data_IF_663231306679
#
_entry.id   IF_663231306679
#
_cell.length_a   1.000
_cell.length_b   1.000
_cell.length_c   1.000
_cell.angle_alpha   90.00
_cell.angle_beta   90.00
_cell.angle_gamma   90.00
#
_symmetry.space_group_name_H-M   'P 1'
#
loop_
_entity.id
_entity.type
_entity.pdbx_description
1 polymer ?
#
# COMPACT_ATOMS: atom_id res chain seq x y z
N UNK A 1 69.03 5.72 29.70
CA UNK A 1 68.14 6.24 29.14
C UNK A 1 66.69 6.02 29.62
N UNK A 2 65.96 6.74 30.52
CA UNK A 2 64.42 6.25 30.99
C UNK A 2 63.57 6.19 29.70
N UNK A 3 62.98 5.89 29.36
CA UNK A 3 61.78 5.99 28.48
C UNK A 3 60.20 6.39 29.27
N UNK A 4 60.61 8.23 29.44
CA UNK A 4 59.38 8.38 30.24
C UNK A 4 57.81 8.47 29.27
N UNK A 5 57.22 7.44 29.53
CA UNK A 5 55.58 7.19 28.77
C UNK A 5 54.94 8.25 28.90
N UNK A 6 55.31 9.12 28.19
CA UNK A 6 54.41 10.58 28.02
C UNK A 6 53.15 10.10 27.69
N UNK A 7 52.33 9.05 28.09
CA UNK A 7 50.96 9.36 27.80
C UNK A 7 50.20 10.35 27.52
N UNK A 8 49.56 11.16 26.88
CA UNK A 8 48.65 12.14 26.41
C UNK A 8 47.93 12.59 27.47
N UNK A 9 47.86 13.19 27.98
CA UNK A 9 46.40 12.99 29.25
C UNK A 9 45.54 13.80 28.54
N UNK A 10 44.45 12.89 28.51
CA UNK A 10 42.98 13.37 27.43
C UNK A 10 42.65 14.53 28.18
N UNK A 11 42.19 15.49 27.67
CA UNK A 11 41.53 16.93 28.37
C UNK A 11 40.58 16.47 28.64
N UNK A 12 39.23 16.79 29.28
CA UNK A 12 38.25 16.87 29.33
C UNK A 12 37.02 16.82 28.65
N UNK A 13 37.61 17.77 27.18
CA UNK A 13 36.78 17.88 26.32
C UNK A 13 36.78 16.44 25.48
N UNK A 14 38.31 16.07 25.39
CA UNK A 14 38.26 14.71 24.32
C UNK A 14 37.64 13.53 25.22
N UNK A 15 37.75 13.58 26.57
CA UNK A 15 36.74 12.52 27.27
C UNK A 15 35.63 12.52 27.18
N UNK A 16 34.90 13.66 26.85
CA UNK A 16 33.43 14.17 27.06
C UNK A 16 33.09 13.62 25.18
N UNK A 17 33.69 14.20 24.12
CA UNK A 17 33.89 13.87 22.85
C UNK A 17 33.75 12.77 22.35
N UNK A 18 34.71 11.32 23.58
CA UNK A 18 34.69 9.92 23.47
C UNK A 18 33.22 9.52 23.35
N UNK A 19 32.78 10.11 24.70
CA UNK A 19 31.13 9.82 25.47
C UNK A 19 30.41 9.79 23.91
N UNK A 20 30.47 11.04 23.82
CA UNK A 20 29.28 11.65 22.85
C UNK A 20 29.61 11.11 21.45
N UNK A 21 30.77 10.74 20.76
CA UNK A 21 30.66 9.20 20.09
C UNK A 21 30.12 8.34 20.33
N UNK A 22 30.33 7.57 21.22
CA UNK A 22 30.18 6.08 21.39
C UNK A 22 28.36 6.59 21.75
N UNK A 23 27.88 7.34 22.11
CA UNK A 23 26.36 7.61 21.93
C UNK A 23 25.65 7.61 20.96
N UNK A 24 26.82 8.67 19.87
CA UNK A 24 26.21 8.87 18.90
C UNK A 24 27.48 8.64 17.29
N UNK A 25 27.54 7.63 16.97
CA UNK A 25 28.49 7.53 16.30
C UNK A 25 28.17 7.90 14.81
N UNK A 26 27.13 8.19 14.60
CA UNK A 26 26.87 8.80 13.09
C UNK A 26 26.81 10.23 13.04
N UNK A 27 26.84 11.11 13.99
CA UNK A 27 26.97 12.41 14.12
C UNK A 27 28.24 12.92 14.45
N UNK A 28 29.20 13.91 13.70
CA UNK A 28 29.96 14.62 13.73
C UNK A 28 29.94 15.90 14.46
N UNK A 29 30.62 16.21 15.62
CA UNK A 29 31.17 17.19 16.40
C UNK A 29 31.94 17.90 15.54
N UNK A 30 31.63 19.03 15.07
CA UNK A 30 32.67 19.92 14.60
C UNK A 30 33.17 21.00 15.34
N UNK A 31 32.25 21.23 16.16
CA UNK A 31 32.51 22.30 16.97
C UNK A 31 31.86 22.25 18.82
N UNK A 32 32.38 23.59 19.23
CA UNK A 32 31.99 23.43 20.92
C UNK A 32 30.50 23.68 20.67
N UNK A 33 29.66 24.66 19.80
CA UNK A 33 28.55 25.07 19.85
C UNK A 33 27.81 23.45 19.53
N UNK A 34 27.73 22.82 18.42
CA UNK A 34 27.73 21.31 18.19
C UNK A 34 27.36 20.11 19.19
N UNK A 35 28.80 20.03 19.92
CA UNK A 35 28.96 19.33 21.33
C UNK A 35 28.07 19.66 22.48
N UNK A 36 28.16 21.09 22.40
CA UNK A 36 27.31 21.44 24.11
C UNK A 36 25.94 21.41 23.61
N UNK A 37 25.61 21.78 22.59
CA UNK A 37 23.97 21.59 21.84
C UNK A 37 23.62 19.96 22.47
N UNK A 38 23.78 19.14 21.82
CA UNK A 38 23.66 17.40 22.18
C UNK A 38 23.78 17.19 23.52
N UNK A 39 24.92 17.52 23.91
CA UNK A 39 25.13 17.55 25.58
C UNK A 39 23.90 18.39 26.25
N UNK A 40 23.30 18.93 25.59
CA UNK A 40 22.20 19.88 26.38
C UNK A 40 20.67 19.79 25.92
N UNK A 41 20.66 19.23 24.74
CA UNK A 41 19.30 17.89 24.76
C UNK A 41 18.80 16.97 24.96
N UNK A 42 20.51 16.09 25.54
CA UNK A 42 20.57 14.78 25.94
C UNK A 42 19.82 15.47 27.75
N UNK A 43 20.60 16.74 27.91
CA UNK A 43 20.17 16.28 29.50
C UNK A 43 18.39 16.76 29.72
N UNK A 44 17.92 17.41 28.35
CA UNK A 44 16.62 18.45 28.68
C UNK A 44 15.92 16.89 28.49
N UNK A 45 16.17 15.59 27.30
CA UNK A 45 15.41 14.41 27.51
C UNK A 45 15.83 13.46 28.69
N UNK A 46 16.87 13.48 29.08
CA UNK A 46 16.95 12.99 30.91
C UNK A 46 15.86 13.97 31.64
N UNK A 47 15.57 14.71 31.51
CA UNK A 47 15.34 15.34 32.41
C UNK A 47 13.75 15.49 32.61
N UNK A 48 13.43 15.47 30.96
CA UNK A 48 12.39 14.71 30.63
C UNK A 48 11.67 13.16 30.93
N UNK A 49 12.27 11.94 30.84
CA UNK A 49 12.43 10.98 31.58
C UNK A 49 12.20 10.40 32.54
N UNK A 50 13.27 11.78 33.23
CA UNK A 50 13.05 11.85 34.67
C UNK A 50 12.24 12.07 35.61
N UNK A 51 10.96 13.04 34.86
CA UNK A 51 10.20 13.72 35.30
C UNK A 51 8.99 12.81 35.01
N UNK A 52 8.69 12.34 33.85
CA UNK A 52 7.78 11.06 33.85
C UNK A 52 8.14 9.42 34.29
N UNK A 53 9.23 9.42 35.65
CA UNK A 53 9.50 8.20 35.51
C UNK A 53 9.24 8.75 36.91
N UNK A 54 9.59 10.19 37.96
CA UNK A 54 8.36 10.25 38.99
C UNK A 54 7.03 10.28 39.07
N UNK A 55 6.42 10.59 37.82
CA UNK A 55 5.26 10.45 37.92
C UNK A 55 4.74 9.00 37.94
N UNK A 56 4.83 8.13 37.32
CA UNK A 56 4.98 6.75 37.10
C UNK A 56 5.23 6.74 38.50
N UNK A 57 6.21 6.47 39.35
CA UNK A 57 6.52 6.20 40.19
C UNK A 57 5.49 7.09 41.59
N UNK A 58 5.29 7.92 41.28
CA UNK A 58 4.73 8.85 42.06
C UNK A 58 2.79 7.92 42.12
N UNK A 59 2.46 7.75 40.72
CA UNK A 59 1.20 7.03 40.45
C UNK A 59 0.85 5.76 41.32
N UNK A 60 1.98 4.90 41.14
CA UNK A 60 2.19 3.48 41.96
C UNK A 60 2.45 3.51 43.53
N UNK A 61 3.05 4.54 43.80
CA UNK A 61 3.03 4.83 45.27
C UNK A 61 1.51 5.09 45.65
N UNK A 62 1.18 5.88 44.83
CA UNK A 62 -0.11 6.55 45.87
C UNK A 62 -0.86 5.27 45.28
N UNK A 63 -1.27 4.74 44.52
CA UNK A 63 -2.11 3.11 43.98
C UNK A 63 -1.91 2.22 45.30
N UNK A 64 -0.54 2.11 46.16
CA UNK A 64 -0.24 1.65 46.95
C UNK A 64 -0.42 1.66 48.68
N UNK A 65 -0.57 2.99 48.63
CA UNK A 65 -0.70 4.46 49.56
C UNK A 65 -2.36 3.87 49.81
N UNK A 66 -3.10 3.47 49.07
CA UNK A 66 -4.35 4.35 48.51
C UNK A 66 -5.15 2.46 48.86
N UNK A 67 -4.60 1.23 48.69
CA UNK A 67 -4.48 0.37 49.22
C UNK A 67 -3.32 -0.65 49.48
N UNK A 68 -3.06 -0.89 50.52
CA UNK A 68 -1.64 -1.20 51.19
C UNK A 68 -1.57 -2.92 50.55
N UNK A 69 -3.18 -3.83 50.38
CA UNK A 69 -3.47 -4.64 49.67
C UNK A 69 -2.96 -5.36 48.38
N UNK A 70 -2.86 -4.26 47.67
CA UNK A 70 -2.43 -4.29 46.20
C UNK A 70 -0.77 -4.23 45.57
N UNK A 71 -0.39 -4.02 46.90
CA UNK A 71 1.06 -4.02 46.53
C UNK A 71 1.60 -5.12 46.97
N UNK A 72 1.00 -5.85 48.08
CA UNK A 72 1.16 -7.52 48.60
C UNK A 72 0.27 -8.17 47.74
N UNK A 73 -0.45 -7.99 46.73
CA UNK A 73 -1.19 -8.85 45.85
C UNK A 73 -0.02 -8.77 44.82
N UNK A 74 0.30 -7.65 43.95
CA UNK A 74 1.67 -7.63 42.50
C UNK A 74 2.43 -8.18 43.49
N UNK A 75 3.56 -8.02 44.43
CA UNK A 75 4.14 -8.72 44.84
C UNK A 75 4.41 -10.32 44.89
N UNK A 76 2.96 -10.61 45.52
CA UNK A 76 3.14 -12.35 45.51
C UNK A 76 2.49 -12.94 44.20
N UNK A 77 1.78 -12.08 43.71
CA UNK A 77 1.91 -12.47 41.77
C UNK A 77 3.63 -12.52 40.96
N UNK A 78 3.99 -11.60 41.32
CA UNK A 78 5.43 -11.36 40.63
C UNK A 78 6.19 -12.40 41.35
N UNK A 79 5.60 -13.15 42.56
CA UNK A 79 6.44 -14.22 43.21
C UNK A 79 5.94 -15.80 42.59
N UNK A 80 5.35 -15.37 41.33
CA UNK A 80 4.72 -16.76 41.01
C UNK A 80 3.39 -17.30 41.62
N UNK A 81 2.49 -16.73 42.65
CA UNK A 81 1.38 -17.10 42.66
C UNK A 81 0.40 -16.84 41.91
N UNK A 82 -0.72 -17.68 42.05
CA UNK A 82 -2.05 -17.64 41.15
C UNK A 82 -2.80 -16.52 41.45
N UNK A 83 -3.22 -15.32 40.31
CA UNK A 83 -3.69 -14.10 40.46
C UNK A 83 -5.41 -14.01 40.94
N UNK A 84 -5.91 -15.08 40.55
CA UNK A 84 -7.14 -15.82 41.64
C UNK A 84 -6.76 -15.92 42.72
N UNK A 85 -6.00 -16.77 43.28
CA UNK A 85 -6.16 -17.23 44.93
C UNK A 85 -4.84 -16.15 45.54
N UNK A 86 -4.31 -15.11 45.07
CA UNK A 86 -3.82 -14.02 45.24
C UNK A 86 -4.99 -12.96 46.04
N UNK A 87 -5.98 -12.80 44.72
CA UNK A 87 -7.04 -12.27 45.26
C UNK A 87 -8.00 -12.07 46.18
N UNK A 88 -8.40 -13.64 46.23
CA UNK A 88 -9.20 -14.40 47.73
C UNK A 88 -8.44 -14.24 48.50
N UNK A 89 -6.94 -14.16 48.73
CA UNK A 89 -6.23 -14.45 50.45
C UNK A 89 -6.45 -12.90 50.78
N UNK A 90 -5.76 -11.71 49.39
CA UNK A 90 -5.92 -10.34 49.50
C UNK A 90 -7.05 -9.63 50.43
N UNK A 91 -8.41 -10.25 49.25
CA UNK A 91 -9.48 -9.08 49.57
C UNK A 91 -10.75 -10.42 50.73
N UNK A 92 -10.44 -11.25 50.18
CA UNK A 92 -11.05 -12.25 51.23
C UNK A 92 -12.48 -12.35 51.00
N UNK A 93 -13.46 -12.54 51.50
CA UNK A 93 -15.06 -12.31 51.21
C UNK A 93 -15.76 -11.12 50.78
N UNK A 94 -15.10 -10.00 51.21
CA UNK A 94 -15.28 -8.68 50.16
C UNK A 94 -15.39 -8.85 48.84
N UNK A 95 -14.56 -9.40 48.04
CA UNK A 95 -15.57 -9.42 46.71
C UNK A 95 -16.73 -10.08 46.30
N UNK A 96 -16.56 -11.43 47.15
CA UNK A 96 -18.21 -11.45 47.18
C UNK A 96 -19.18 -11.04 47.96
N UNK A 97 -18.98 -9.85 49.18
CA UNK A 97 -19.57 -9.16 49.67
C UNK A 97 -19.88 -7.82 48.53
N UNK A 98 -19.23 -7.42 47.57
CA UNK A 98 -19.18 -6.46 46.68
C UNK A 98 -20.13 -7.07 45.72
N UNK A 99 -20.38 -7.76 45.12
CA UNK A 99 -20.80 -9.08 43.99
C UNK A 99 -22.37 -9.31 44.86
N UNK A 100 -22.59 -9.20 45.98
CA UNK A 100 -23.66 -9.33 46.29
C UNK A 100 -24.18 -7.93 47.03
N UNK A 101 -23.59 -7.09 46.76
CA UNK A 101 -24.15 -5.53 46.89
C UNK A 101 -24.66 -4.79 46.05
N UNK A 102 -26.38 -4.43 46.13
CA UNK A 102 -26.91 -4.00 45.29
C UNK A 102 -26.58 -2.56 44.99
N UNK A 103 -26.14 -1.91 45.74
CA UNK A 103 -25.43 -0.33 44.93
C UNK A 103 -24.38 -0.53 44.06
N UNK A 104 -23.60 -1.70 43.42
CA UNK A 104 -22.75 -2.27 42.99
C UNK A 104 -22.77 -2.41 41.61
N UNK A 105 -24.14 -3.49 41.99
CA UNK A 105 -24.89 -4.32 41.00
C UNK A 105 -24.76 -3.60 39.39
N UNK A 106 -24.62 -2.64 39.75
CA UNK A 106 -24.76 -1.82 38.20
C UNK A 106 -23.24 -1.52 37.75
N UNK A 107 -22.36 -1.51 38.49
CA UNK A 107 -21.15 -1.06 38.13
C UNK A 107 -20.39 -2.81 37.89
N UNK A 108 -21.01 -3.61 38.73
CA UNK A 108 -20.12 -4.93 38.19
C UNK A 108 -20.95 -5.30 37.01
N UNK A 109 -22.41 -5.31 37.09
CA UNK A 109 -22.80 -5.92 35.28
C UNK A 109 -22.21 -5.14 34.37
N UNK A 110 -22.04 -3.36 34.30
CA UNK A 110 -21.57 -3.33 33.15
C UNK A 110 -20.38 -3.72 32.66
N UNK A 111 -18.65 -3.91 33.94
CA UNK A 111 -17.59 -4.63 33.99
C UNK A 111 -17.59 -5.93 33.36
N UNK A 112 -18.77 -6.60 33.58
CA UNK A 112 -19.09 -7.88 33.22
C UNK A 112 -19.64 -8.31 31.97
N UNK A 113 -20.34 -6.88 31.84
CA UNK A 113 -20.73 -6.69 30.40
C UNK A 113 -19.71 -6.74 29.12
N UNK A 114 -18.57 -5.87 29.64
CA UNK A 114 -17.55 -5.15 28.78
C UNK A 114 -16.64 -6.32 28.69
N UNK A 115 -16.37 -7.43 29.44
CA UNK A 115 -15.69 -8.47 29.57
C UNK A 115 -16.31 -9.36 28.37
N UNK A 116 -17.61 -9.57 28.85
CA UNK A 116 -17.99 -10.70 27.78
C UNK A 116 -18.86 -9.94 26.40
N UNK A 117 -18.51 -8.94 25.86
CA UNK A 117 -18.57 -7.80 24.50
C UNK A 117 -17.30 -8.36 24.00
N UNK A 118 -15.71 -8.13 24.86
CA UNK A 118 -14.67 -8.38 24.17
C UNK A 118 -14.26 -9.45 24.28
N UNK A 119 -14.77 -10.56 24.94
CA UNK A 119 -14.55 -11.87 24.95
C UNK A 119 -14.93 -12.39 23.61
N UNK A 120 -16.02 -12.15 23.26
CA UNK A 120 -17.17 -12.17 22.30
C UNK A 120 -16.75 -11.88 21.19
N UNK A 121 -16.08 -10.39 20.86
CA UNK A 121 -14.99 -9.40 19.88
C UNK A 121 -14.22 -10.39 19.61
N UNK A 122 -13.45 -10.66 20.64
CA UNK A 122 -11.86 -11.51 20.50
C UNK A 122 -12.01 -13.19 19.66
N UNK A 123 -13.24 -13.45 20.23
CA UNK A 123 -13.61 -14.88 19.27
C UNK A 123 -14.15 -15.26 18.20
N UNK A 124 -14.96 -13.64 18.17
CA UNK A 124 -15.16 -13.82 16.02
C UNK A 124 -14.42 -13.29 15.20
N UNK A 125 -13.29 -12.40 15.59
CA UNK A 125 -12.22 -11.65 15.14
C UNK A 125 -11.37 -13.21 14.98
N UNK A 126 -11.05 -13.85 15.87
CA UNK A 126 -10.47 -15.14 15.56
C UNK A 126 -10.50 -16.06 15.25
N UNK A 127 -11.78 -16.55 14.87
CA UNK A 127 -12.94 -17.47 14.36
C UNK A 127 -12.98 -17.17 12.56
N UNK A 128 -13.43 -16.01 12.36
CA UNK A 128 -13.12 -14.81 11.45
C UNK A 128 -11.91 -15.50 10.64
N UNK A 129 -10.42 -14.76 11.53
CA UNK A 129 -9.73 -14.95 11.09
C UNK A 129 -8.67 -16.50 10.74
N UNK A 130 -8.98 -17.65 11.31
CA UNK A 130 -9.26 -18.84 10.77
C UNK A 130 -9.48 -19.58 10.46
N UNK A 131 -11.27 -18.69 9.74
CA UNK A 131 -11.86 -19.20 8.63
C UNK A 131 -11.23 -18.68 6.85
N UNK A 132 -10.93 -17.26 7.52
CA UNK A 132 -10.66 -16.53 6.05
C UNK A 132 -9.09 -16.95 6.05
N UNK A 133 -8.05 -17.12 6.76
CA UNK A 133 -6.64 -18.29 6.71
C UNK A 133 -6.95 -19.30 5.52
N UNK A 134 -7.68 -19.90 5.91
CA UNK A 134 -8.20 -21.26 5.81
C UNK A 134 -8.77 -21.48 4.27
N UNK A 135 -9.35 -20.37 4.00
CA UNK A 135 -9.70 -20.32 2.91
C UNK A 135 -8.42 -19.43 1.66
N UNK A 136 -7.94 -19.03 2.02
CA UNK A 136 -6.82 -18.03 1.16
C UNK A 136 -5.51 -19.55 0.94
N UNK A 137 -5.44 -20.34 2.40
CA UNK A 137 -4.52 -21.18 2.03
C UNK A 137 -5.10 -22.27 1.10
N UNK A 138 -7.06 -22.80 0.55
CA UNK A 138 -7.17 -23.75 -0.08
C UNK A 138 -7.37 -22.74 -1.79
N UNK A 139 -7.57 -21.45 -1.91
CA UNK A 139 -7.38 -21.08 -2.85
C UNK A 139 -5.88 -20.81 -3.33
N UNK A 140 -4.66 -21.05 -2.65
CA UNK A 140 -3.04 -20.92 -2.96
C UNK A 140 -3.10 -22.49 -3.38
N UNK A 141 -3.23 -24.10 -2.95
CA UNK A 141 -3.39 -24.85 -3.56
C UNK A 141 -4.21 -25.31 -5.06
N UNK A 142 -5.23 -24.14 -4.77
CA UNK A 142 -6.28 -24.24 -6.69
C UNK A 142 -5.43 -23.87 -7.58
N UNK A 143 -4.17 -22.51 -6.68
CA UNK A 143 -2.87 -21.82 -7.71
C UNK A 143 -2.37 -22.39 -8.26
N UNK A 144 -1.91 -23.63 -7.26
CA UNK A 144 -0.83 -24.69 -7.73
C UNK A 144 -1.51 -25.92 -8.49
N UNK A 145 -2.84 -26.40 -8.24
CA UNK A 145 -3.23 -27.53 -9.10
C UNK A 145 -3.84 -26.78 -10.25
N UNK A 146 -4.60 -26.52 -10.26
CA UNK A 146 -5.18 -25.72 -11.68
C UNK A 146 -4.23 -24.57 -12.58
N UNK A 147 -3.16 -24.03 -12.19
CA UNK A 147 -2.81 -22.70 -12.88
C UNK A 147 -0.99 -22.96 -12.97
N UNK A 148 -0.70 -24.12 -12.06
CA UNK A 148 0.69 -24.41 -12.65
C UNK A 148 1.68 -23.57 -11.76
N UNK A 149 1.34 -22.65 -10.84
CA UNK A 149 2.01 -21.85 -10.17
C UNK A 149 3.17 -22.61 -9.03
N UNK A 150 4.28 -22.72 -9.73
CA UNK A 150 5.24 -23.37 -8.43
C UNK A 150 5.29 -22.32 -7.04
N UNK A 151 5.74 -23.64 -6.06
CA UNK A 151 5.72 -23.17 -4.74
C UNK A 151 6.68 -21.63 -4.46
N UNK A 152 7.46 -21.72 -5.08
CA UNK A 152 8.45 -20.56 -5.17
C UNK A 152 7.69 -19.49 -5.40
N UNK A 153 7.04 -19.27 -6.35
CA UNK A 153 5.77 -17.71 -7.10
C UNK A 153 4.76 -17.54 -5.56
N UNK A 154 4.38 -18.68 -5.23
CA UNK A 154 3.53 -18.68 -4.15
C UNK A 154 4.07 -17.91 -2.95
N UNK A 155 5.76 -17.98 -2.74
CA UNK A 155 6.21 -17.76 -1.34
C UNK A 155 6.36 -16.12 -1.76
N UNK A 156 6.67 -15.95 -2.98
CA UNK A 156 6.70 -14.61 -3.78
C UNK A 156 5.94 -13.66 -3.35
N UNK A 157 4.70 -14.27 -3.74
CA UNK A 157 3.05 -13.60 -3.69
C UNK A 157 2.79 -13.36 -2.03
N UNK A 158 3.16 -14.09 -1.79
CA UNK A 158 2.60 -13.99 0.02
C UNK A 158 3.40 -13.51 0.60
N UNK A 159 4.72 -12.80 0.80
CA UNK A 159 5.82 -12.49 1.47
C UNK A 159 5.49 -11.22 0.49
N UNK A 160 4.75 -10.51 -0.15
CA UNK A 160 4.28 -9.77 -0.86
C UNK A 160 3.23 -9.37 -0.04
N UNK A 161 2.40 -10.34 0.31
CA UNK A 161 1.31 -9.12 0.93
C UNK A 161 1.24 -9.02 2.35
N UNK A 162 2.34 -9.89 2.82
CA UNK A 162 2.84 -10.03 4.34
C UNK A 162 3.19 -8.55 4.42
N UNK A 163 3.87 -8.23 3.93
CA UNK A 163 4.92 -6.93 3.47
C UNK A 163 4.29 -5.47 3.39
N UNK A 164 3.04 -5.71 2.30
CA UNK A 164 2.01 -4.79 2.37
C UNK A 164 0.98 -4.59 3.59
N UNK A 165 0.89 -5.52 4.40
CA UNK A 165 -0.31 -5.83 5.70
C UNK A 165 0.31 -5.16 6.59
N UNK A 166 1.57 -5.62 7.05
CA UNK A 166 2.89 -5.19 7.73
C UNK A 166 2.89 -3.57 8.01
N UNK A 167 3.59 -3.30 6.72
CA UNK A 167 3.39 -1.86 6.42
C UNK A 167 2.31 -0.81 7.15
N UNK A 168 0.80 -1.45 6.05
CA UNK A 168 -0.15 -1.13 6.26
C UNK A 168 -1.00 -0.77 8.00
N UNK A 169 -0.44 -1.86 8.61
CA UNK A 169 -0.70 -1.64 10.49
C UNK A 169 0.43 -0.45 10.91
N UNK A 170 1.54 -0.17 10.42
CA UNK A 170 1.89 1.12 10.94
C UNK A 170 1.90 2.32 10.09
N UNK A 171 0.83 2.40 9.29
CA UNK A 171 0.66 3.62 8.71
C UNK A 171 1.77 4.13 7.31
N UNK A 172 2.41 3.04 6.80
CA UNK A 172 3.73 3.59 5.61
C UNK A 172 2.98 2.76 4.73
N UNK A 173 2.88 3.97 3.73
CA UNK A 173 2.02 3.16 2.30
C UNK A 173 3.24 4.07 1.62
N UNK A 174 3.93 3.28 0.76
CA UNK A 174 5.06 3.39 0.03
C UNK A 174 5.25 3.94 -1.10
N UNK A 175 5.67 4.93 -1.48
CA UNK A 175 5.07 5.25 -3.27
C UNK A 175 5.02 4.35 -3.65
N UNK A 176 5.66 3.26 -3.58
CA UNK A 176 6.09 2.07 -4.88
C UNK A 176 4.69 1.33 -4.49
N UNK A 177 4.32 1.03 -3.41
CA UNK A 177 3.06 0.16 -3.14
C UNK A 177 1.68 0.80 -3.91
N UNK A 178 1.57 2.64 -4.12
CA UNK A 178 0.90 3.51 -4.44
C UNK A 178 0.74 3.41 -6.20
N UNK A 179 2.13 3.09 -6.60
CA UNK A 179 1.97 3.05 -7.56
C UNK A 179 1.64 1.90 -8.42
N UNK A 180 2.08 0.60 -7.80
CA UNK A 180 1.93 -0.59 -8.12
C UNK A 180 0.17 -0.82 -7.96
N UNK A 181 -0.58 -0.48 -6.65
CA UNK A 181 -1.82 -0.44 -7.14
C UNK A 181 -2.48 0.30 -8.23
N UNK A 182 -2.04 1.91 -8.25
CA UNK A 182 -2.50 2.18 -9.77
C UNK A 182 -1.93 1.70 -11.05
N UNK A 183 -1.20 0.81 -11.07
CA UNK A 183 -0.85 -0.07 -12.23
C UNK A 183 -1.88 -1.54 -12.14
N UNK A 184 -2.22 -1.83 -11.20
CA UNK A 184 -2.78 -3.18 -11.03
C UNK A 184 -4.49 -2.74 -11.47
N UNK A 185 -4.96 -1.19 -11.04
CA UNK A 185 -5.99 -1.16 -11.26
C UNK A 185 -6.63 -0.57 -12.98
N UNK A 186 -5.04 -0.23 -13.48
CA UNK A 186 -5.11 -0.18 -15.14
C UNK A 186 -4.62 -1.36 -15.84
N UNK A 187 -4.30 -2.28 -15.47
CA UNK A 187 -3.68 -3.33 -16.33
C UNK A 187 -4.58 -4.10 -17.00
N UNK A 188 -6.03 -4.38 -17.62
CA UNK A 188 -6.51 -4.55 -18.30
C UNK A 188 -6.57 -3.72 -19.54
N UNK A 189 -7.17 -2.46 -19.19
CA UNK A 189 -6.78 -1.11 -20.02
C UNK A 189 -5.54 -1.10 -20.78
N UNK A 190 -4.78 -0.58 -19.94
CA UNK A 190 -3.10 -0.31 -20.50
C UNK A 190 -2.64 -1.40 -21.30
N UNK A 191 -3.30 -3.12 -21.10
CA UNK A 191 -3.01 -4.08 -22.11
C UNK A 191 -3.81 -3.83 -23.51
N UNK A 192 -5.15 -3.88 -23.06
CA UNK A 192 -5.94 -3.88 -24.07
C UNK A 192 -5.53 -2.40 -25.64
N UNK A 193 -4.99 -0.94 -24.93
CA UNK A 193 -4.46 -0.08 -25.12
C UNK A 193 -3.08 -0.37 -25.96
N UNK A 194 -2.27 -0.83 -25.30
CA UNK A 194 -1.31 -1.14 -26.18
C UNK A 194 -1.65 -2.60 -26.88
N UNK A 195 -2.73 -3.24 -27.02
CA UNK A 195 -2.63 -4.59 -27.93
C UNK A 195 -3.04 -3.84 -29.27
N UNK A 196 -4.10 -2.82 -29.38
CA UNK A 196 -4.33 -1.76 -30.05
C UNK A 196 -3.65 -0.65 -30.88
N UNK A 197 -2.79 -0.39 -30.26
CA UNK A 197 -1.52 0.64 -30.48
C UNK A 197 -0.30 -0.38 -30.84
N UNK A 198 0.01 -0.93 -30.94
CA UNK A 198 1.02 -2.41 -31.43
C UNK A 198 0.12 -2.87 -33.20
N UNK A 199 -1.34 -3.32 -32.46
CA UNK A 199 -1.72 -3.46 -34.11
C UNK A 199 -1.66 -2.44 -35.01
N UNK A 200 -2.10 -0.75 -34.72
CA UNK A 200 -1.90 -0.10 -35.53
C UNK A 200 -0.85 0.56 -36.15
N UNK A 201 0.24 0.03 -34.94
CA UNK A 201 1.80 0.12 -35.70
C UNK A 201 1.98 -0.86 -36.08
N UNK A 202 1.75 -1.89 -36.20
CA UNK A 202 2.26 -3.32 -37.23
C UNK A 202 1.32 -3.09 -38.96
N UNK A 203 0.24 -2.40 -38.66
CA UNK A 203 -0.59 -2.32 -39.98
C UNK A 203 0.39 -0.93 -40.88
N UNK A 204 0.78 0.00 -40.09
CA UNK A 204 1.75 1.12 -40.40
C UNK A 204 3.05 0.67 -41.16
N UNK A 205 3.61 -0.01 -40.07
CA UNK A 205 4.80 -1.01 -40.95
C UNK A 205 4.49 -1.80 -42.17
N UNK A 206 3.64 -2.71 -42.28
CA UNK A 206 3.28 -3.23 -43.04
C UNK A 206 3.10 -2.59 -44.38
N UNK A 207 2.20 -0.89 -44.08
CA UNK A 207 1.81 -0.38 -45.35
C UNK A 207 3.24 0.37 -45.87
N UNK A 208 4.35 1.00 -44.90
CA UNK A 208 5.11 1.28 -44.84
C UNK A 208 6.39 0.75 -45.76
N UNK A 209 6.35 -1.09 -45.60
CA UNK A 209 7.09 -2.09 -46.30
C UNK A 209 6.62 -2.01 -47.58
N UNK A 210 5.13 -2.11 -47.53
CA UNK A 210 4.69 -2.54 -48.97
C UNK A 210 4.69 -1.09 -50.24
N UNK A 211 5.22 -0.39 -49.28
CA UNK A 211 5.08 0.71 -50.27
C UNK A 211 6.37 0.79 -50.75
N UNK A 212 7.24 0.87 -50.17
CA UNK A 212 8.73 1.01 -49.91
C UNK A 212 9.23 -0.40 -51.17
N UNK A 213 8.81 -1.52 -50.91
CA UNK A 213 8.50 -2.48 -52.30
C UNK A 213 8.47 -1.93 -53.72
N UNK A 214 7.50 -1.39 -53.78
CA UNK A 214 6.42 -0.96 -54.70
C UNK A 214 7.17 0.23 -55.20
N UNK A 215 7.64 1.32 -54.82
CA UNK A 215 9.36 2.01 -54.98
C UNK A 215 9.90 1.55 -55.40
N UNK A 216 10.64 0.14 -55.41
CA UNK A 216 11.55 -0.36 -55.94
C UNK A 216 11.33 -1.30 -56.96
N UNK A 217 10.54 -0.74 -57.77
CA UNK A 217 10.22 -0.97 -59.24
C UNK A 217 10.20 0.04 -60.31
N UNK A 218 11.17 -0.30 -61.78
CA UNK A 218 11.48 1.05 -62.57
C UNK A 218 10.55 1.86 -63.37
N UNK A 219 10.35 3.09 -61.92
CA UNK A 219 9.68 4.24 -62.34
C UNK A 219 8.44 4.54 -63.15
N UNK A 220 8.28 3.65 -63.72
CA UNK A 220 6.88 3.60 -64.86
C UNK A 220 5.69 3.00 -64.39
N UNK A 221 4.56 3.74 -64.69
CA UNK A 221 3.73 3.27 -64.18
C UNK A 221 2.94 2.06 -65.39
N UNK A 222 2.63 1.12 -64.96
CA UNK A 222 2.23 -0.01 -66.11
C UNK A 222 0.84 0.82 -66.59
N UNK A 223 0.89 1.32 -67.99
CA UNK A 223 0.17 2.35 -68.58
C UNK A 223 -0.07 0.49 -70.05
N UNK A 224 -0.89 -0.59 -69.01
CA UNK A 224 -1.59 -1.29 -69.99
C UNK A 224 -2.90 -0.25 -71.16
N UNK A 225 -2.50 0.20 -72.25
CA UNK A 225 -3.54 0.57 -72.60
C UNK A 225 -4.85 0.09 -73.19
N UNK A 226 -6.40 0.37 -72.13
CA UNK A 226 -7.21 -0.44 -72.99
C UNK A 226 -8.05 0.93 -72.38
N UNK A 227 -8.34 1.56 -73.59
CA UNK A 227 -9.43 2.38 -74.12
C UNK A 227 -10.92 1.99 -73.10
N UNK A 228 -10.97 1.90 -72.00
CA UNK A 228 -12.47 1.72 -71.48
C UNK A 228 -13.34 2.79 -71.34
N UNK A 229 -14.90 3.15 -72.05
CA UNK A 229 -15.88 4.34 -72.05
C UNK A 229 -15.78 4.61 -70.75
N UNK A 230 -15.97 5.52 -70.00
CA UNK A 230 -16.49 5.80 -68.60
C UNK A 230 -17.61 4.93 -68.20
N UNK A 231 -17.24 3.91 -67.53
CA UNK A 231 -18.64 3.29 -66.48
C UNK A 231 -19.33 4.22 -65.55
N UNK A 232 -20.66 4.65 -65.88
CA UNK A 232 -21.64 5.20 -65.05
C UNK A 232 -21.39 4.82 -63.76
N UNK A 233 -20.74 5.13 -62.68
CA UNK A 233 -20.66 4.62 -61.25
C UNK A 233 -22.05 5.12 -60.92
N UNK A 234 -23.21 4.02 -60.97
CA UNK A 234 -24.21 4.81 -60.33
C UNK A 234 -23.77 4.81 -58.49
N UNK A 235 -24.20 6.06 -58.11
CA UNK A 235 -24.11 6.09 -56.36
C UNK A 235 -24.88 5.16 -55.68
N UNK A 236 -24.33 4.54 -54.42
CA UNK A 236 -25.13 4.01 -53.59
C UNK A 236 -25.98 4.17 -53.00
N UNK A 237 -27.17 3.26 -52.87
CA UNK A 237 -28.25 3.71 -52.51
C UNK A 237 -28.37 4.26 -51.12
N UNK A 238 -29.02 4.93 -50.38
CA UNK A 238 -28.72 5.25 -49.34
C UNK A 238 -30.21 4.84 -48.54
N UNK A 239 -30.78 3.87 -49.04
CA UNK A 239 -32.24 3.69 -48.40
C UNK A 239 -33.54 4.51 -48.10
N UNK A 240 -34.14 4.79 -47.03
CA UNK A 240 -35.34 6.01 -47.10
C UNK A 240 -35.05 7.43 -46.98
N UNK A 241 -33.74 7.87 -47.39
CA UNK A 241 -32.52 8.96 -47.46
C UNK A 241 -33.17 9.60 -49.04
N UNK A 242 -33.10 8.42 -50.18
CA UNK A 242 -33.20 9.03 -51.34
C UNK A 242 -34.44 9.71 -51.58
N UNK A 243 -35.29 8.92 -50.59
CA UNK A 243 -37.09 9.29 -50.58
C UNK A 243 -37.19 10.93 -50.36
N UNK A 244 -36.12 11.49 -49.94
CA UNK A 244 -36.17 12.88 -49.57
C UNK A 244 -35.35 14.46 -49.80
N UNK A 245 -34.69 13.44 -50.53
CA UNK A 245 -33.34 14.31 -51.64
C UNK A 245 -33.33 14.14 -52.96
N UNK A 246 -34.34 14.93 -53.98
CA UNK A 246 -34.03 14.96 -55.44
C UNK A 246 -33.54 14.32 -56.10
N UNK A 247 -33.91 12.58 -56.13
CA UNK A 247 -34.03 11.28 -57.19
C UNK A 247 -32.63 11.25 -58.14
N UNK A 248 -31.98 11.30 -57.12
CA UNK A 248 -30.32 11.18 -58.01
C UNK A 248 -30.40 12.19 -59.50
N UNK A 249 -30.52 13.12 -59.45
CA UNK A 249 -30.70 13.87 -60.94
C UNK A 249 -29.38 14.48 -61.00
N UNK A 250 -28.30 14.01 -62.04
CA UNK A 250 -27.12 14.75 -61.98
C UNK A 250 -27.12 16.35 -62.31
N UNK A 251 -26.51 16.82 -61.74
CA UNK A 251 -26.76 18.46 -62.10
C UNK A 251 -26.61 18.89 -63.78
N UNK A 252 -25.88 18.13 -64.67
CA UNK A 252 -26.68 18.23 -65.82
C UNK A 252 -28.42 18.14 -66.63
N UNK A 253 -29.03 17.32 -65.60
CA UNK A 253 -30.39 17.03 -66.18
C UNK A 253 -31.18 18.01 -64.83
N UNK A 254 -30.82 18.82 -63.94
CA UNK A 254 -30.88 19.90 -63.41
C UNK A 254 -31.77 21.25 -63.97
N UNK A 255 -30.47 21.19 -64.91
CA UNK A 255 -30.68 22.66 -65.53
C UNK A 255 -31.00 22.58 -66.98
N UNK A 256 -32.21 22.46 -67.33
CA UNK A 256 -32.26 22.22 -68.71
C UNK A 256 -32.05 22.65 -69.80
N UNK A 257 -30.43 23.03 -69.99
CA UNK A 257 -29.25 23.46 -71.29
C UNK A 257 -29.50 22.06 -72.26
N UNK A 258 -30.58 22.79 -73.46
CA UNK A 258 -30.35 22.11 -74.99
C UNK A 258 -28.55 22.31 -75.69
N UNK A 259 -27.93 21.72 -75.64
CA UNK A 259 -26.49 22.15 -76.54
C UNK A 259 -26.40 20.92 -77.35
N UNK A 260 -26.14 21.66 -78.71
CA UNK A 260 -25.81 21.50 -79.94
C UNK A 260 -24.95 20.43 -80.15
N UNK A 261 -24.59 19.27 -80.73
CA UNK A 261 -23.56 18.38 -80.95
C UNK A 261 -22.67 19.50 -81.79
N UNK A 262 -21.53 19.73 -81.69
CA UNK A 262 -20.38 20.01 -82.71
C UNK A 262 -19.72 18.62 -82.88
N UNK A 263 -19.86 18.32 -84.33
CA UNK A 263 -19.08 17.07 -84.63
C UNK A 263 -17.39 17.46 -85.22
N UNK A 264 -16.29 17.04 -84.55
CA UNK A 264 -15.14 16.42 -85.41
C UNK A 264 -14.34 15.54 -84.48
#
# INVERSE_FOLDING_TARGET
MEKTDNNPVKTKRDLALERMKGKYPDKVFEDDDALFGQINDDYDDYDKQLAEYKERERTFSDMFTADPRAASFLMNWRNGEDPTIGLIRQFGTEIKEAIDDPERQEEIAAAQKEFVERVAKEKEYEEAYQTNLAASLSYLEEMQEKQGVSDDEIDKIMQFIITIVRDGVMGKFAPETIEMARKALNHDADVAQASHEGEVKGRNTKIEEKLRKKKSGDGTASLDGKSSKPKHQSAPSLGVLDQLGDNNKTIWERGNEKRIKASN
#
